data_IF_718039539619
#
_entry.id   IF_718039539619
#
_cell.length_a   1.000
_cell.length_b   1.000
_cell.length_c   1.000
_cell.angle_alpha   90.00
_cell.angle_beta   90.00
_cell.angle_gamma   90.00
#
_symmetry.space_group_name_H-M   'P 1'
#
loop_
_entity.id
_entity.type
_entity.pdbx_description
1 polymer ?
#
# COMPACT_ATOMS: atom_id res chain seq x y z
N UNK A 1 1.54 -1.55 21.62
CA UNK A 1 0.38 -0.58 21.75
C UNK A 1 0.79 0.81 21.78
N UNK A 2 1.52 0.84 22.18
CA UNK A 2 2.12 2.99 22.18
C UNK A 2 1.96 3.04 20.55
N UNK A 3 2.35 2.38 19.28
CA UNK A 3 2.26 2.80 18.12
C UNK A 3 1.10 2.72 17.36
N UNK A 4 -0.25 2.68 18.30
CA UNK A 4 -1.66 2.46 17.79
C UNK A 4 -1.76 3.69 18.14
N UNK A 5 -1.54 4.22 19.46
CA UNK A 5 -2.19 4.91 20.03
C UNK A 5 -1.68 6.46 19.34
N UNK A 6 -0.35 6.63 19.42
CA UNK A 6 0.26 7.48 18.84
C UNK A 6 0.42 7.79 17.07
N UNK A 7 -0.44 6.54 16.66
CA UNK A 7 -0.85 7.15 14.97
C UNK A 7 -1.57 7.92 14.70
N UNK A 8 -0.80 9.03 13.59
CA UNK A 8 -1.07 9.98 12.92
C UNK A 8 -2.74 9.89 12.50
N UNK A 9 -3.10 9.02 11.93
CA UNK A 9 -3.98 8.86 11.36
C UNK A 9 -5.39 8.61 12.17
N UNK A 10 -4.97 8.04 13.14
CA UNK A 10 -6.30 8.17 14.72
C UNK A 10 -6.24 9.08 14.98
N UNK A 11 -4.90 9.91 15.41
CA UNK A 11 -5.17 11.63 16.28
C UNK A 11 -5.88 12.37 14.78
N UNK A 12 -5.30 12.37 13.84
CA UNK A 12 -5.84 13.26 12.64
C UNK A 12 -7.44 13.28 12.01
N UNK A 13 -8.30 11.91 12.36
CA UNK A 13 -9.52 11.52 12.24
C UNK A 13 -10.21 11.93 13.49
N UNK A 14 -9.62 11.71 14.80
CA UNK A 14 -10.43 12.39 16.02
C UNK A 14 -10.28 13.56 15.92
N UNK A 15 -9.35 14.19 15.37
CA UNK A 15 -9.72 16.15 15.39
C UNK A 15 -10.54 16.52 14.66
N UNK A 16 -10.07 16.10 13.17
CA UNK A 16 -10.74 16.45 11.75
C UNK A 16 -12.18 15.96 11.67
N UNK A 17 -13.04 15.05 12.59
CA UNK A 17 -14.47 13.97 12.34
C UNK A 17 -14.97 13.83 13.60
N UNK A 18 -14.19 13.34 14.29
CA UNK A 18 -14.94 12.46 15.22
C UNK A 18 -15.87 13.29 16.60
N UNK A 19 -14.60 14.86 16.50
CA UNK A 19 -15.34 15.90 17.24
C UNK A 19 -16.63 16.42 17.17
N UNK A 20 -16.97 16.64 15.97
CA UNK A 20 -18.09 17.48 15.37
C UNK A 20 -18.98 16.30 14.88
N UNK A 21 -18.86 15.47 14.42
CA UNK A 21 -20.03 14.15 14.11
C UNK A 21 -20.54 13.48 15.09
N UNK A 22 -21.96 12.69 15.03
CA UNK A 22 -22.64 11.60 16.22
C UNK A 22 -21.69 10.73 16.10
N UNK A 23 -21.81 9.76 16.87
CA UNK A 23 -21.09 8.83 17.02
C UNK A 23 -20.85 7.49 15.70
N UNK A 24 -22.43 7.30 15.77
CA UNK A 24 -22.45 5.78 14.63
C UNK A 24 -21.79 6.59 12.80
N UNK A 25 -21.84 8.25 12.36
CA UNK A 25 -21.24 8.39 11.28
C UNK A 25 -19.74 8.52 11.38
N UNK A 26 -19.13 8.73 13.05
CA UNK A 26 -17.78 8.99 13.27
C UNK A 26 -17.02 7.47 12.75
N UNK A 27 -17.92 6.29 13.18
CA UNK A 27 -17.69 4.78 12.95
C UNK A 27 -17.33 4.16 11.61
N UNK A 28 -18.37 4.97 10.74
CA UNK A 28 -17.98 4.56 9.29
C UNK A 28 -16.90 5.25 8.71
N UNK A 29 -16.57 6.45 9.22
CA UNK A 29 -15.17 6.84 8.71
C UNK A 29 -14.44 5.91 9.07
N UNK A 30 -14.25 5.99 10.46
CA UNK A 30 -13.30 5.50 10.91
C UNK A 30 -12.53 3.80 10.28
N UNK A 31 -13.63 3.33 9.59
CA UNK A 31 -13.94 2.04 9.23
C UNK A 31 -13.03 2.34 7.61
N UNK A 32 -13.91 3.06 7.15
CA UNK A 32 -13.56 3.74 5.66
C UNK A 32 -11.68 4.21 5.81
N UNK A 33 -11.55 4.96 6.69
CA UNK A 33 -10.30 5.23 6.66
C UNK A 33 -8.88 4.00 6.85
N UNK A 34 -9.91 3.26 8.29
CA UNK A 34 -8.77 2.11 8.51
C UNK A 34 -8.21 1.24 7.51
N UNK A 35 -9.49 0.55 6.59
CA UNK A 35 -9.61 -0.24 5.75
C UNK A 35 -8.76 0.37 4.13
N UNK A 36 -8.72 1.70 3.44
CA UNK A 36 -8.28 2.09 3.20
C UNK A 36 -6.69 2.23 3.34
N UNK A 37 -6.42 2.06 4.95
CA UNK A 37 -4.99 2.24 5.13
C UNK A 37 -4.42 1.11 5.36
N UNK A 38 -5.34 0.11 5.21
CA UNK A 38 -4.96 -1.68 5.76
C UNK A 38 -4.53 -2.03 4.21
N UNK A 39 -5.71 -1.28 3.27
CA UNK A 39 -5.63 -1.73 2.02
C UNK A 39 -4.15 -1.54 1.05
N UNK A 40 -3.01 -0.08 1.59
CA UNK A 40 -2.50 0.31 0.86
C UNK A 40 -1.38 -0.12 1.61
N UNK A 41 -1.35 -0.85 2.92
CA UNK A 41 -0.27 -1.49 3.17
C UNK A 41 0.14 -2.79 2.99
N UNK A 42 -1.58 -3.43 2.19
CA UNK A 42 -1.28 -4.48 2.28
C UNK A 42 -0.87 -5.13 0.51
N UNK A 43 -0.77 -4.09 -0.32
CA UNK A 43 -0.61 -4.10 -1.37
C UNK A 43 0.64 -3.26 -1.50
N UNK A 44 1.75 -2.34 -0.20
CA UNK A 44 3.20 -2.37 -0.30
C UNK A 44 3.93 -3.58 -0.05
N UNK A 45 2.85 -4.07 1.12
CA UNK A 45 3.76 -5.27 1.55
C UNK A 45 3.94 -6.12 0.48
N UNK A 46 2.91 -6.73 -0.52
CA UNK A 46 3.14 -7.97 -1.54
C UNK A 46 3.92 -7.00 -2.03
N UNK A 47 4.57 -5.99 -2.70
CA UNK A 47 5.41 -5.72 -3.56
C UNK A 47 6.63 -5.75 -3.06
N UNK A 48 7.23 -5.29 -1.71
CA UNK A 48 8.25 -5.07 -0.73
C UNK A 48 8.65 -6.60 -0.69
N UNK A 49 7.67 -8.31 -0.81
CA UNK A 49 7.96 -9.30 -0.09
C UNK A 49 8.15 -9.64 -1.94
N UNK A 50 7.69 -9.58 -2.79
CA UNK A 50 8.53 -9.90 -4.22
C UNK A 50 9.51 -9.08 -4.66
N UNK A 51 9.84 -8.12 -3.76
CA UNK A 51 10.99 -7.74 -4.92
C UNK A 51 12.41 -8.03 -3.75
N UNK A 52 11.87 -8.00 -2.39
CA UNK A 52 13.12 -8.52 -1.09
C UNK A 52 13.47 -10.01 -1.43
N UNK A 53 12.35 -11.14 -1.53
CA UNK A 53 12.77 -12.39 -1.19
C UNK A 53 12.58 -13.39 -2.49
N UNK A 54 11.95 -12.66 -3.50
CA UNK A 54 11.10 -12.86 -4.83
C UNK A 54 9.82 -14.41 -4.81
N UNK A 55 9.36 -14.35 -3.41
CA UNK A 55 8.33 -14.96 -3.13
C UNK A 55 7.21 -14.39 -2.91
N UNK A 56 5.72 -14.81 -3.09
CA UNK A 56 4.40 -14.22 -2.37
C UNK A 56 3.71 -15.44 -1.73
N UNK A 57 4.06 -15.06 -0.45
CA UNK A 57 3.29 -15.77 0.81
C UNK A 57 4.46 -16.87 1.03
N UNK A 58 5.65 -16.35 2.05
CA UNK A 58 6.30 -17.47 2.22
C UNK A 58 5.42 -17.37 3.59
N UNK A 59 5.21 -18.56 3.90
CA UNK A 59 4.64 -19.27 5.16
C UNK A 59 3.29 -19.84 5.52
N UNK A 60 2.72 -19.78 4.13
CA UNK A 60 1.41 -20.02 3.74
C UNK A 60 1.08 -21.53 2.97
N UNK A 61 0.23 -22.55 2.85
CA UNK A 61 0.27 -23.87 2.64
C UNK A 61 -0.09 -23.54 0.87
N UNK A 62 0.03 -22.06 0.28
CA UNK A 62 -0.19 -21.77 -0.87
C UNK A 62 1.49 -20.59 -0.93
N UNK A 63 2.05 -21.58 -1.15
CA UNK A 63 3.63 -20.87 -1.81
C UNK A 63 3.62 -20.30 -2.86
N UNK A 64 3.06 -19.35 -3.53
CA UNK A 64 3.77 -18.79 -5.22
C UNK A 64 5.11 -18.72 -5.24
N UNK A 65 5.85 -19.47 -5.08
CA UNK A 65 7.10 -19.26 -5.80
C UNK A 65 7.07 -18.44 -7.61
N UNK A 66 7.56 -17.22 -7.50
CA UNK A 66 7.12 -16.40 -8.73
C UNK A 66 8.44 -16.03 -9.32
N UNK A 67 9.56 -16.60 -8.37
CA UNK A 67 11.00 -16.19 -8.91
C UNK A 67 11.68 -17.75 -9.20
N UNK A 68 11.40 -18.47 -7.66
CA UNK A 68 11.92 -19.67 -7.72
C UNK A 68 12.21 -20.58 -8.50
N UNK A 69 10.59 -20.88 -9.44
CA UNK A 69 10.57 -21.71 -10.36
C UNK A 69 10.70 -21.04 -11.77
N UNK A 70 10.96 -19.97 -12.28
CA UNK A 70 11.24 -19.60 -13.53
C UNK A 70 12.67 -19.60 -13.69
N UNK A 71 13.79 -19.92 -12.96
CA UNK A 71 15.01 -19.22 -13.71
C UNK A 71 15.99 -19.90 -12.34
N UNK A 72 15.98 -20.92 -12.33
CA UNK A 72 17.40 -21.91 -11.45
C UNK A 72 18.51 -21.19 -11.91
N UNK A 73 19.08 -20.62 -10.74
CA UNK A 73 20.54 -20.03 -10.38
C UNK A 73 20.92 -18.64 -10.43
N UNK A 74 19.68 -17.53 -10.65
CA UNK A 74 19.82 -15.97 -10.34
C UNK A 74 19.82 -16.00 -9.30
N UNK A 75 18.80 -16.92 -8.07
CA UNK A 75 18.52 -16.30 -6.85
C UNK A 75 19.89 -16.56 -6.00
N UNK A 76 21.20 -17.44 -6.03
CA UNK A 76 21.73 -17.62 -4.93
C UNK A 76 22.82 -16.16 -5.47
N UNK A 77 23.02 -15.92 -6.41
CA UNK A 77 24.58 -14.89 -6.87
C UNK A 77 23.93 -13.15 -6.37
N UNK A 78 22.73 -12.94 -7.10
CA UNK A 78 22.18 -11.24 -6.75
C UNK A 78 20.96 -11.07 -6.17
N UNK A 79 20.11 -12.39 -6.36
CA UNK A 79 19.24 -12.02 -5.45
C UNK A 79 19.23 -11.70 -4.15
N UNK A 80 19.36 -12.70 -3.45
CA UNK A 80 20.04 -12.73 -1.56
C UNK A 80 19.79 -11.49 -1.36
N UNK A 81 20.84 -10.47 -2.07
CA UNK A 81 21.38 -9.21 -1.25
C UNK A 81 20.19 -8.36 -1.43
N UNK A 82 19.03 -8.26 -1.44
CA UNK A 82 17.97 -6.96 -1.48
C UNK A 82 17.84 -6.59 -0.56
N UNK A 83 18.37 -6.88 0.47
CA UNK A 83 18.05 -6.70 1.83
C UNK A 83 18.06 -5.11 1.75
N UNK A 84 17.90 -4.39 1.22
CA UNK A 84 17.82 -3.18 1.11
C UNK A 84 16.44 -2.80 1.27
N UNK A 85 15.56 -3.66 0.33
CA UNK A 85 14.10 -3.43 0.13
C UNK A 85 13.51 -3.63 1.60
N UNK A 86 13.76 -4.46 2.29
CA UNK A 86 13.61 -4.77 3.86
C UNK A 86 13.61 -3.62 4.55
N UNK A 87 14.51 -3.33 4.35
CA UNK A 87 14.99 -1.91 5.33
C UNK A 87 14.11 -0.90 5.48
N UNK A 88 13.46 0.44 6.08
CA UNK A 88 13.08 1.26 5.86
C UNK A 88 13.29 2.47 5.05
N UNK A 89 14.09 2.34 4.27
CA UNK A 89 14.58 3.18 2.91
C UNK A 89 13.65 2.51 1.77
N UNK A 90 14.04 0.87 1.66
CA UNK A 90 12.69 0.14 0.99
C UNK A 90 11.20 0.75 1.07
N UNK A 91 10.64 0.83 2.31
CA UNK A 91 9.33 1.02 2.23
C UNK A 91 9.14 2.67 1.57
N UNK A 92 10.24 3.32 1.35
CA UNK A 92 9.98 4.93 1.54
C UNK A 92 9.60 5.00 0.21
N UNK A 93 10.38 4.16 -0.65
CA UNK A 93 10.56 4.01 -2.41
C UNK A 93 9.07 3.52 -2.84
N UNK A 94 8.59 2.13 -2.27
CA UNK A 94 7.62 1.70 -2.82
C UNK A 94 6.42 2.44 -2.35
N UNK A 95 6.28 2.99 -1.21
CA UNK A 95 5.17 3.84 -1.04
C UNK A 95 5.51 5.33 -1.79
N UNK A 96 6.11 6.20 -2.41
CA UNK A 96 6.44 7.10 -3.20
C UNK A 96 6.04 6.57 -4.62
N UNK A 97 6.13 5.17 -5.30
CA UNK A 97 5.77 4.99 -6.37
C UNK A 97 4.24 4.30 -6.72
N UNK A 98 3.74 4.30 -5.19
CA UNK A 98 2.35 3.77 -4.72
C UNK A 98 1.54 4.93 -4.99
N UNK A 99 1.78 5.71 -4.50
CA UNK A 99 1.08 7.31 -4.16
C UNK A 99 1.36 8.27 -5.41
N UNK A 100 2.47 8.20 -6.58
CA UNK A 100 3.07 8.63 -7.55
C UNK A 100 1.29 8.05 -8.63
N UNK A 101 1.70 6.35 -8.78
CA UNK A 101 0.49 5.76 -9.76
C UNK A 101 -0.75 6.13 -9.36
N UNK A 102 -1.26 6.36 -8.07
CA UNK A 102 -2.41 6.57 -7.47
C UNK A 102 -2.75 8.10 -8.03
N UNK A 103 -1.87 9.29 -7.93
CA UNK A 103 -2.28 10.39 -8.23
C UNK A 103 -1.74 10.59 -9.66
N UNK A 104 -1.33 9.65 -10.54
CA UNK A 104 -1.26 9.49 -12.07
C UNK A 104 -2.55 9.13 -12.20
N UNK A 105 -3.07 8.25 -12.02
CA UNK A 105 -4.36 7.25 -12.71
C UNK A 105 -5.62 8.54 -11.95
N UNK A 106 -5.27 9.34 -11.13
CA UNK A 106 -6.42 10.16 -10.71
C UNK A 106 -6.43 11.28 -11.60
N UNK A 107 -5.30 12.15 -11.93
CA UNK A 107 -5.37 12.94 -13.11
C UNK A 107 -6.08 12.94 -14.41
N UNK A 108 -5.37 11.24 -14.44
CA UNK A 108 -5.85 10.64 -16.14
C UNK A 108 -7.48 10.66 -15.98
N UNK A 109 -8.33 10.31 -14.81
CA UNK A 109 -9.57 9.88 -15.01
C UNK A 109 -10.28 11.16 -14.95
N UNK A 110 -9.88 12.02 -14.30
CA UNK A 110 -10.22 13.85 -14.45
C UNK A 110 -10.23 14.63 -15.50
N UNK A 111 -8.91 13.80 -16.38
CA UNK A 111 -8.72 14.56 -18.01
C UNK A 111 -9.67 13.85 -18.55
N UNK A 112 -10.23 12.59 -18.55
CA UNK A 112 -11.38 12.05 -19.13
C UNK A 112 -12.63 12.11 -18.75
N UNK A 113 -12.81 12.96 -17.84
CA UNK A 113 -14.10 13.25 -17.02
C UNK A 113 -14.68 14.59 -18.17
N UNK A 114 -13.66 15.37 -17.51
CA UNK A 114 -13.72 16.76 -19.04
C UNK A 114 -13.68 16.86 -20.49
N UNK A 115 -13.11 15.47 -21.02
CA UNK A 115 -13.29 15.49 -22.03
C UNK A 115 -14.29 14.81 -23.15
N UNK A 116 -15.31 14.48 -21.74
CA UNK A 116 -16.75 14.06 -22.25
C UNK A 116 -18.33 15.20 -22.10
N UNK A 117 -17.63 16.36 -21.53
CA UNK A 117 -18.70 16.93 -21.31
C UNK A 117 -18.51 18.29 -22.82
N UNK A 118 -17.19 18.12 -23.19
CA UNK A 118 -17.33 18.96 -24.19
C UNK A 118 -17.63 18.91 -25.86
N UNK A 119 -18.32 17.29 -25.30
CA UNK A 119 -18.71 16.66 -26.80
C UNK A 119 -20.44 16.45 -27.01
N UNK A 120 -21.20 17.40 -25.67
CA UNK A 120 -22.91 17.48 -25.10
C UNK A 120 -22.55 19.16 -26.04
#
# INVERSE_FOLDING_TARGET
VGLIITNCIVLGRLEAFASKNPPLASVADGFGAGLGYSGLLMAVAIVREVLGFGTVFKNTAWEFVVVRGWIPGVYETWWRHWTLMIMPPGAFFVLALAVWAARAMALRREARADGGEDSK
#
